data_IF_704328135499
#
_entry.id   IF_704328135499
#
_cell.length_a   1.000
_cell.length_b   1.000
_cell.length_c   1.000
_cell.angle_alpha   90.00
_cell.angle_beta   90.00
_cell.angle_gamma   90.00
#
_symmetry.space_group_name_H-M   'P 1'
#
loop_
_entity.id
_entity.type
_entity.pdbx_description
1 polymer ?
#
# COMPACT_ATOMS: atom_id res chain seq x y z
N UNK A 1 21.90 -20.25 -51.86
CA UNK A 1 21.44 -18.88 -52.46
C UNK A 1 19.77 -18.47 -52.07
N UNK A 2 19.59 -18.53 -50.95
CA UNK A 2 18.89 -17.00 -50.70
C UNK A 2 17.80 -16.46 -51.88
N UNK A 3 16.99 -16.37 -51.11
CA UNK A 3 15.58 -15.23 -50.92
C UNK A 3 14.05 -15.35 -51.22
N UNK A 4 13.42 -15.21 -49.95
CA UNK A 4 12.23 -14.49 -50.29
C UNK A 4 10.72 -15.42 -50.85
N UNK A 5 10.06 -16.08 -50.32
CA UNK A 5 8.66 -15.28 -49.80
C UNK A 5 8.05 -15.20 -48.01
N UNK A 6 8.41 -14.09 -47.86
CA UNK A 6 8.76 -13.49 -46.21
C UNK A 6 7.34 -12.78 -46.77
N UNK A 7 6.16 -12.70 -46.72
CA UNK A 7 4.62 -12.34 -46.49
C UNK A 7 3.58 -13.29 -46.71
N UNK A 8 2.83 -13.29 -45.48
CA UNK A 8 1.47 -13.69 -45.33
C UNK A 8 1.40 -13.84 -43.87
N UNK A 9 1.79 -13.11 -43.02
CA UNK A 9 1.41 -13.01 -41.47
C UNK A 9 -0.09 -12.41 -41.79
N UNK A 10 -1.11 -13.11 -42.17
CA UNK A 10 -2.57 -12.61 -41.28
C UNK A 10 -2.18 -11.49 -40.07
N UNK A 11 -2.66 -9.75 -40.43
CA UNK A 11 -2.88 -9.13 -39.08
C UNK A 11 -4.23 -9.64 -38.76
N UNK A 12 -4.49 -10.60 -38.30
CA UNK A 12 -5.75 -11.00 -37.40
C UNK A 12 -5.88 -9.39 -36.53
N UNK A 13 -6.84 -8.38 -36.79
CA UNK A 13 -7.13 -7.83 -36.38
C UNK A 13 -7.70 -8.14 -35.03
N UNK A 14 -7.54 -7.54 -33.91
CA UNK A 14 -7.90 -7.86 -32.59
C UNK A 14 -9.41 -6.72 -32.81
N UNK A 15 -10.00 -7.25 -33.25
CA UNK A 15 -11.45 -6.39 -32.91
C UNK A 15 -11.62 -6.11 -31.13
N UNK A 16 -10.98 -5.47 -30.59
CA UNK A 16 -11.23 -5.19 -29.24
C UNK A 16 -12.50 -4.59 -28.88
N UNK A 17 -13.72 -4.71 -29.36
CA UNK A 17 -14.85 -4.56 -29.19
C UNK A 17 -15.19 -4.82 -27.66
N UNK A 18 -14.54 -3.61 -27.04
CA UNK A 18 -14.38 -3.70 -25.48
C UNK A 18 -15.55 -2.80 -25.07
N UNK A 19 -16.86 -2.71 -24.87
CA UNK A 19 -18.18 -2.20 -23.99
C UNK A 19 -17.05 -0.90 -23.18
N UNK A 20 -17.79 0.25 -23.31
CA UNK A 20 -17.56 1.22 -22.51
C UNK A 20 -17.73 1.27 -21.26
N UNK A 21 -19.27 0.91 -21.39
CA UNK A 21 -19.32 0.27 -19.89
C UNK A 21 -18.66 -0.92 -18.62
N UNK A 22 -17.96 -1.49 -19.65
CA UNK A 22 -17.26 -2.80 -19.11
C UNK A 22 -15.93 -1.91 -18.66
N UNK A 23 -15.22 -1.18 -19.38
CA UNK A 23 -14.21 -0.06 -18.43
C UNK A 23 -14.59 0.57 -17.48
N UNK A 24 -15.16 0.81 -17.37
CA UNK A 24 -15.86 1.70 -16.04
C UNK A 24 -15.98 0.58 -14.90
N UNK A 25 -16.71 -0.49 -14.82
CA UNK A 25 -17.48 -1.52 -14.29
C UNK A 25 -15.70 -2.14 -13.45
N UNK A 26 -14.80 -2.47 -14.61
CA UNK A 26 -13.50 -3.09 -14.02
C UNK A 26 -12.74 -1.98 -13.79
N UNK A 27 -12.74 -0.67 -13.63
CA UNK A 27 -12.14 0.84 -13.20
C UNK A 27 -12.59 0.55 -11.37
N UNK A 28 -14.20 0.67 -11.10
CA UNK A 28 -14.53 0.77 -10.02
C UNK A 28 -14.43 -0.76 -9.31
N UNK A 29 -14.70 -1.88 -10.01
CA UNK A 29 -13.82 -2.96 -9.13
C UNK A 29 -12.68 -3.27 -9.11
N UNK A 30 -11.43 -2.42 -9.42
CA UNK A 30 -9.96 -2.19 -9.58
C UNK A 30 -10.27 -1.17 -8.02
N UNK A 31 -10.49 -0.04 -7.69
CA UNK A 31 -10.71 1.35 -6.78
C UNK A 31 -11.10 0.18 -5.77
N UNK A 32 -12.57 -0.55 -5.77
CA UNK A 32 -13.16 -1.23 -4.25
C UNK A 32 -11.74 -2.23 -4.38
N UNK A 33 -11.43 -3.08 -4.91
CA UNK A 33 -10.10 -4.24 -4.32
C UNK A 33 -8.94 -3.34 -3.73
N UNK A 34 -8.68 -2.22 -3.86
CA UNK A 34 -7.44 -1.44 -3.61
C UNK A 34 -7.76 -0.57 -2.59
N UNK A 35 -8.81 -0.58 -2.27
CA UNK A 35 -9.73 0.42 -0.98
C UNK A 35 -9.59 -0.62 0.03
N UNK A 36 -10.15 -1.90 -0.10
CA UNK A 36 -10.55 -2.99 1.04
C UNK A 36 -8.73 -3.10 1.09
N UNK A 37 -8.05 -3.34 0.49
CA UNK A 37 -6.92 -3.99 0.53
C UNK A 37 -5.78 -3.22 1.50
N UNK A 38 -5.65 -1.70 0.82
CA UNK A 38 -5.69 -0.48 2.41
C UNK A 38 -6.16 -0.31 3.46
N UNK A 39 -7.48 -1.00 3.44
CA UNK A 39 -8.15 -1.21 5.04
C UNK A 39 -7.42 -2.31 5.39
N UNK A 40 -7.12 -3.68 4.96
CA UNK A 40 -7.24 -4.25 5.42
C UNK A 40 -5.30 -4.49 6.20
N UNK A 41 -4.34 -3.61 5.63
CA UNK A 41 -2.70 -3.23 5.52
C UNK A 41 -2.72 -2.51 6.44
N UNK A 42 -4.10 -1.61 6.87
CA UNK A 42 -3.90 -0.15 8.14
C UNK A 42 -4.22 -1.45 9.04
N UNK A 43 -5.33 -2.13 9.00
CA UNK A 43 -5.78 -2.80 10.32
C UNK A 43 -4.30 -3.63 10.48
N UNK A 44 -3.38 -4.23 9.64
CA UNK A 44 -2.47 -5.34 10.06
C UNK A 44 -1.66 -4.55 10.50
N UNK A 45 -1.09 -3.27 9.96
CA UNK A 45 -0.10 -2.41 10.34
C UNK A 45 -0.27 -1.55 11.54
N UNK A 46 -1.44 -1.80 12.26
CA UNK A 46 -1.99 -1.46 13.51
C UNK A 46 -1.59 -2.47 14.54
N UNK A 47 -2.00 -3.95 14.09
CA UNK A 47 -1.89 -5.05 14.94
C UNK A 47 0.02 -5.35 14.75
N UNK A 48 0.82 -5.01 14.23
CA UNK A 48 2.09 -4.80 14.33
C UNK A 48 2.79 -4.22 15.51
N UNK A 49 1.83 -2.80 15.21
CA UNK A 49 2.53 -1.54 16.17
C UNK A 49 2.04 -2.19 17.95
N UNK A 50 0.46 -3.01 17.96
CA UNK A 50 0.17 -3.57 19.59
C UNK A 50 0.92 -4.52 19.66
N UNK A 51 1.51 -5.51 18.55
CA UNK A 51 2.71 -6.21 18.94
C UNK A 51 3.78 -5.89 19.37
N UNK A 52 4.31 -4.76 18.66
CA UNK A 52 5.75 -4.04 18.95
C UNK A 52 5.81 -3.44 20.69
N UNK A 53 4.69 -2.92 20.36
CA UNK A 53 4.13 -2.22 22.19
C UNK A 53 4.06 -3.00 23.09
N UNK A 54 3.21 -4.58 23.15
CA UNK A 54 3.47 -5.83 23.68
C UNK A 54 4.76 -6.31 24.08
N UNK A 55 5.79 -6.31 23.08
CA UNK A 55 7.03 -6.34 23.13
C UNK A 55 7.97 -5.74 23.75
N UNK A 56 7.64 -4.51 23.45
CA UNK A 56 8.37 -3.47 24.62
C UNK A 56 7.94 -3.31 26.16
N UNK A 57 6.40 -3.70 26.40
CA UNK A 57 6.29 -3.59 27.48
C UNK A 57 6.68 -5.71 28.24
N UNK A 58 6.61 -6.05 27.65
CA UNK A 58 7.45 -7.63 28.22
C UNK A 58 9.45 -7.11 28.42
N UNK A 59 9.73 -6.44 27.21
CA UNK A 59 11.15 -6.13 27.67
C UNK A 59 11.13 -5.29 29.06
N UNK A 60 10.82 -4.44 29.15
CA UNK A 60 10.47 -3.39 30.54
C UNK A 60 10.06 -4.64 31.33
N UNK A 61 8.96 -5.29 31.87
CA UNK A 61 8.71 -5.81 32.69
C UNK A 61 9.48 -6.37 33.29
N UNK A 62 10.36 -7.84 32.03
CA UNK A 62 11.82 -8.58 32.28
C UNK A 62 13.06 -7.65 32.20
N UNK A 63 13.09 -6.44 32.60
CA UNK A 63 14.34 -5.65 32.79
C UNK A 63 15.41 -6.50 33.67
N UNK A 64 16.78 -7.19 33.09
CA UNK A 64 17.61 -7.95 33.32
C UNK A 64 17.08 -9.33 34.13
N UNK A 65 16.66 -10.11 33.65
CA UNK A 65 16.23 -11.55 33.41
C UNK A 65 16.35 -12.22 32.01
N UNK A 66 17.11 -13.14 31.57
CA UNK A 66 16.97 -13.96 30.23
C UNK A 66 15.58 -13.79 29.87
N UNK A 67 14.74 -13.57 28.67
CA UNK A 67 13.62 -13.77 28.21
C UNK A 67 13.64 -14.33 27.27
N UNK A 68 13.20 -15.66 26.91
CA UNK A 68 13.11 -16.56 25.78
C UNK A 68 11.88 -15.69 24.36
N UNK A 69 12.63 -15.65 23.58
CA UNK A 69 11.75 -15.86 21.95
C UNK A 69 10.24 -16.54 22.00
N UNK A 70 10.49 -17.59 22.08
CA UNK A 70 9.06 -18.72 22.56
C UNK A 70 8.34 -17.88 23.19
N UNK A 71 8.41 -17.40 24.67
CA UNK A 71 7.65 -16.76 25.32
C UNK A 71 7.14 -15.66 24.69
N UNK A 72 7.89 -14.52 23.87
CA UNK A 72 7.25 -13.39 23.66
C UNK A 72 6.33 -13.40 22.75
N UNK A 73 6.67 -14.62 21.27
CA UNK A 73 5.67 -15.07 20.36
C UNK A 73 4.82 -15.64 20.65
N UNK A 74 4.79 -16.80 21.92
CA UNK A 74 3.48 -17.25 22.22
C UNK A 74 2.58 -15.98 22.97
N UNK A 75 3.06 -14.23 23.37
CA UNK A 75 2.47 -13.47 23.82
C UNK A 75 1.98 -12.82 23.06
N UNK A 76 2.47 -12.42 22.11
CA UNK A 76 2.63 -11.76 20.62
C UNK A 76 0.99 -12.18 19.83
N UNK A 77 1.21 -13.88 20.30
CA UNK A 77 -0.17 -14.59 19.37
C UNK A 77 -1.12 -14.63 20.39
N UNK A 78 -1.12 -14.67 21.67
CA UNK A 78 -2.41 -14.27 22.66
C UNK A 78 -2.62 -13.08 22.55
N UNK A 79 -2.42 -11.80 22.38
CA UNK A 79 -2.55 -10.60 22.42
C UNK A 79 -3.07 -9.96 21.00
N UNK A 80 -2.95 -10.91 19.67
CA UNK A 80 -3.07 -10.69 18.44
C UNK A 80 -4.29 -11.43 18.05
N UNK A 81 -5.16 -10.52 16.86
CA UNK A 81 -6.68 -11.27 16.82
C UNK A 81 -5.92 -11.64 14.97
N UNK A 82 -5.42 -10.64 14.24
CA UNK A 82 -5.47 -10.96 12.87
C UNK A 82 -4.45 -11.93 12.20
N UNK A 83 -2.96 -11.36 13.47
CA UNK A 83 -1.58 -11.99 13.23
C UNK A 83 -1.13 -13.16 14.31
N UNK A 84 -2.79 -13.64 14.74
CA UNK A 84 -2.58 -14.86 15.28
C UNK A 84 -2.04 -15.82 14.86
N UNK A 85 -2.77 -16.01 13.43
CA UNK A 85 -2.18 -17.53 12.68
C UNK A 85 -1.14 -17.44 12.16
N UNK A 86 -0.36 -16.17 12.40
CA UNK A 86 1.05 -15.99 11.89
C UNK A 86 2.01 -16.15 13.04
N UNK A 87 1.77 -15.89 14.44
CA UNK A 87 2.64 -15.66 15.26
C UNK A 87 2.32 -17.26 15.72
N UNK A 88 1.46 -18.34 15.73
CA UNK A 88 1.04 -19.61 15.89
C UNK A 88 1.79 -20.85 14.68
N UNK A 89 2.33 -19.95 13.41
CA UNK A 89 3.28 -20.81 12.69
C UNK A 89 4.45 -20.53 13.23
N UNK A 90 4.69 -19.34 13.12
CA UNK A 90 6.73 -18.79 13.57
C UNK A 90 6.44 -19.56 14.65
N UNK A 91 5.84 -19.35 15.81
CA UNK A 91 5.93 -20.20 17.00
C UNK A 91 6.81 -22.13 17.00
N UNK A 92 5.34 -22.05 16.41
CA UNK A 92 5.51 -24.00 15.37
C UNK A 92 6.84 -24.69 14.65
N UNK A 93 7.11 -23.37 13.89
CA UNK A 93 8.64 -23.37 13.43
C UNK A 93 9.56 -23.31 14.17
N UNK A 94 10.24 -22.09 15.34
CA UNK A 94 11.16 -21.40 16.29
C UNK A 94 11.09 -22.81 17.35
N UNK A 95 10.16 -23.27 17.94
CA UNK A 95 10.14 -24.80 18.57
C UNK A 95 10.64 -25.84 17.82
N UNK A 96 10.99 -26.02 16.37
CA UNK A 96 11.53 -26.88 16.06
C UNK A 96 12.87 -26.35 15.49
N UNK A 97 13.65 -25.74 16.12
CA UNK A 97 14.76 -25.03 15.95
C UNK A 97 15.44 -24.58 14.68
N UNK A 98 13.50 -24.11 13.85
CA UNK A 98 14.18 -23.60 12.32
C UNK A 98 13.99 -21.89 12.79
N UNK A 99 14.64 -21.65 13.42
CA UNK A 99 14.67 -20.14 13.75
C UNK A 99 14.58 -18.97 12.70
N UNK A 100 15.63 -19.56 11.65
CA UNK A 100 15.33 -18.62 10.69
C UNK A 100 14.37 -19.09 9.58
N UNK A 101 13.89 -19.59 9.33
CA UNK A 101 12.52 -19.91 8.37
C UNK A 101 11.46 -19.43 9.31
N UNK A 102 11.43 -19.76 10.53
CA UNK A 102 10.07 -18.58 11.49
C UNK A 102 10.42 -17.59 10.99
N UNK A 103 11.05 -16.92 11.13
CA UNK A 103 11.30 -15.59 11.69
C UNK A 103 10.60 -14.63 9.48
N UNK A 104 10.89 -15.35 8.70
CA UNK A 104 11.00 -15.33 7.24
C UNK A 104 9.95 -15.14 7.37
N UNK A 105 9.05 -16.21 7.98
CA UNK A 105 6.83 -16.70 7.85
C UNK A 105 6.29 -14.67 8.24
N UNK A 106 6.76 -14.10 8.91
CA UNK A 106 6.05 -12.57 9.04
C UNK A 106 6.23 -12.18 7.72
N UNK A 107 7.46 -11.66 7.29
CA UNK A 107 7.39 -10.92 5.69
C UNK A 107 6.73 -11.49 4.73
N UNK A 108 6.78 -12.88 4.59
CA UNK A 108 6.56 -13.41 3.76
C UNK A 108 4.88 -13.58 3.58
N UNK A 109 4.30 -13.40 4.82
CA UNK A 109 2.49 -14.27 4.77
C UNK A 109 1.89 -12.55 5.13
N UNK A 110 2.77 -11.59 5.54
CA UNK A 110 2.01 -10.42 5.80
C UNK A 110 2.54 -8.80 4.85
N UNK A 111 1.58 -8.95 4.09
CA UNK A 111 1.85 -8.06 2.61
C UNK A 111 1.90 -6.45 3.44
N UNK A 112 2.96 -5.88 4.35
CA UNK A 112 3.32 -4.95 4.68
C UNK A 112 4.52 -4.31 4.90
N UNK A 113 5.32 -3.59 4.40
CA UNK A 113 6.49 -3.33 4.41
C UNK A 113 7.22 -3.23 5.72
N UNK A 114 6.46 -2.52 6.79
CA UNK A 114 6.76 -3.03 8.30
C UNK A 114 6.58 -4.39 8.73
N UNK A 115 6.24 -5.53 8.33
CA UNK A 115 6.48 -6.70 8.83
C UNK A 115 7.80 -7.34 8.64
N UNK A 116 8.81 -6.82 6.95
CA UNK A 116 10.17 -6.96 7.47
C UNK A 116 10.96 -6.77 8.63
N UNK A 117 10.63 -5.48 8.91
CA UNK A 117 11.68 -4.52 9.72
C UNK A 117 11.02 -5.16 11.33
N UNK A 118 9.87 -5.65 11.48
CA UNK A 118 9.36 -6.37 12.98
C UNK A 118 10.27 -8.15 12.69
N UNK A 119 10.02 -8.37 11.31
CA UNK A 119 11.07 -9.93 11.53
C UNK A 119 11.93 -10.17 12.28
N UNK A 120 13.05 -9.36 11.43
CA UNK A 120 14.34 -8.58 11.98
C UNK A 120 14.58 -8.15 13.45
N UNK A 121 13.92 -7.36 14.02
CA UNK A 121 13.45 -7.67 15.53
C UNK A 121 13.31 -8.62 16.32
N UNK A 122 12.08 -9.72 15.67
CA UNK A 122 12.10 -10.47 16.54
C UNK A 122 13.10 -11.94 16.43
N UNK A 123 13.88 -11.52 15.11
CA UNK A 123 14.88 -12.55 15.01
C UNK A 123 16.31 -12.80 15.69
N UNK A 124 16.40 -11.66 16.69
CA UNK A 124 17.17 -10.87 17.41
C UNK A 124 16.70 -11.08 18.76
N UNK A 125 15.98 -11.37 19.41
CA UNK A 125 15.00 -11.23 20.60
C UNK A 125 16.31 -12.17 21.55
N UNK A 126 16.21 -13.32 21.57
CA UNK A 126 17.08 -14.38 22.32
C UNK A 126 18.65 -13.40 22.52
N UNK A 127 19.10 -12.94 21.15
CA UNK A 127 20.45 -12.55 21.06
C UNK A 127 21.07 -11.50 22.36
N UNK A 128 19.80 -10.39 22.16
CA UNK A 128 19.42 -9.22 22.64
C UNK A 128 19.26 -8.83 24.18
N UNK A 129 19.96 -8.06 25.04
CA UNK A 129 19.45 -7.38 26.37
C UNK A 129 17.89 -6.80 25.90
N UNK A 130 17.09 -7.35 27.29
CA UNK A 130 15.77 -6.50 27.18
C UNK A 130 15.64 -5.10 26.92
N UNK A 131 16.61 -4.25 27.58
CA UNK A 131 17.04 -3.19 27.34
C UNK A 131 16.98 -2.29 25.80
N UNK A 132 18.22 -3.38 24.90
CA UNK A 132 17.89 -3.06 23.57
C UNK A 132 17.08 -3.06 23.03
N UNK A 133 16.23 -4.69 23.45
CA UNK A 133 15.10 -4.79 22.40
C UNK A 133 13.91 -3.54 22.72
N UNK A 134 13.56 -3.45 23.90
CA UNK A 134 12.95 -1.80 24.28
C UNK A 134 13.66 -0.87 22.95
N UNK A 135 15.09 -0.49 23.01
CA UNK A 135 14.91 0.74 21.65
C UNK A 135 14.96 0.56 19.98
N UNK A 136 15.11 -1.22 20.02
CA UNK A 136 14.26 -1.24 18.89
C UNK A 136 12.91 -0.95 18.50
N UNK A 137 12.36 -1.79 19.45
CA UNK A 137 11.05 -1.45 19.44
C UNK A 137 10.69 0.08 19.32
N UNK A 138 11.31 0.88 20.24
CA UNK A 138 11.47 2.55 19.59
C UNK A 138 11.16 2.74 18.61
N UNK A 139 12.52 2.39 17.86
CA UNK A 139 12.61 2.86 16.44
C UNK A 139 11.88 2.60 15.70
N UNK A 140 11.06 1.11 16.01
CA UNK A 140 9.75 1.04 14.91
C UNK A 140 8.84 1.16 15.41
N UNK A 141 8.49 1.86 16.49
CA UNK A 141 7.26 2.86 16.71
C UNK A 141 7.70 3.93 15.47
N UNK A 142 8.53 4.58 15.84
CA UNK A 142 8.70 5.99 15.50
C UNK A 142 8.77 5.56 13.98
N UNK A 143 9.42 4.90 13.04
CA UNK A 143 9.49 4.24 11.89
C UNK A 143 7.79 3.99 11.29
N UNK A 144 6.87 3.74 11.71
CA UNK A 144 5.36 3.47 11.93
C UNK A 144 4.67 5.18 11.83
N UNK A 145 5.04 5.57 13.02
CA UNK A 145 4.71 6.96 12.83
C UNK A 145 5.30 8.40 11.55
N UNK A 146 6.42 7.91 11.26
CA UNK A 146 6.81 8.35 10.07
C UNK A 146 6.54 8.05 9.44
N UNK A 147 5.97 6.64 8.52
CA UNK A 147 5.38 6.04 7.71
C UNK A 147 4.39 6.73 7.37
N UNK A 148 3.05 6.68 8.50
CA UNK A 148 2.26 7.35 8.72
C UNK A 148 2.20 8.98 8.05
N UNK A 149 2.82 9.94 9.18
CA UNK A 149 3.05 11.23 8.42
C UNK A 149 3.20 11.10 6.93
N UNK A 150 4.35 10.65 6.05
CA UNK A 150 4.59 10.89 4.61
C UNK A 150 3.59 10.07 4.13
N UNK A 151 2.74 8.83 4.51
CA UNK A 151 1.12 8.59 4.02
C UNK A 151 0.04 10.03 3.85
N UNK A 152 0.44 10.83 4.99
CA UNK A 152 -0.32 11.79 5.19
C UNK A 152 -0.31 13.21 4.22
N UNK A 153 0.81 13.40 4.23
CA UNK A 153 1.96 14.36 3.44
C UNK A 153 1.14 13.79 1.37
N UNK A 154 1.83 12.68 1.21
CA UNK A 154 1.58 12.06 -0.12
C UNK A 154 -0.32 12.39 -0.74
N UNK A 155 -1.13 11.95 0.49
CA UNK A 155 -2.76 12.24 0.44
C UNK A 155 -3.17 13.71 0.07
N UNK A 156 -2.59 14.18 1.01
CA UNK A 156 -2.62 16.05 0.71
C UNK A 156 -2.04 16.42 -0.34
N UNK A 157 -1.03 15.96 -1.18
CA UNK A 157 -0.53 16.81 -2.31
C UNK A 157 -1.55 16.31 -3.57
N UNK A 158 -1.81 14.77 -3.63
CA UNK A 158 -2.68 14.48 -4.52
C UNK A 158 -4.23 15.22 -4.61
N UNK A 159 -4.95 15.38 -3.20
CA UNK A 159 -5.38 16.35 -3.62
C UNK A 159 -5.46 17.73 -3.51
N UNK A 160 -4.77 18.51 -3.35
CA UNK A 160 -4.51 19.30 -3.98
C UNK A 160 -4.12 19.61 -5.39
N UNK A 161 -3.31 18.84 -5.88
CA UNK A 161 -3.26 18.16 -7.31
C UNK A 161 -4.45 18.14 -8.12
N UNK A 162 -5.76 17.39 -7.35
CA UNK A 162 -7.02 17.52 -8.52
C UNK A 162 -7.73 18.45 -8.19
N UNK A 163 -7.67 19.07 -7.32
CA UNK A 163 -8.30 20.34 -6.80
C UNK A 163 -7.31 21.31 -8.47
N UNK A 164 -6.34 21.64 -8.49
CA UNK A 164 -5.76 22.37 -9.44
C UNK A 164 -6.60 21.64 -10.97
N UNK A 165 -6.26 20.68 -11.03
CA UNK A 165 -6.65 20.02 -12.33
C UNK A 165 -7.93 20.59 -12.69
N UNK A 166 -8.91 20.41 -11.83
CA UNK A 166 -10.30 20.85 -11.53
C UNK A 166 -10.68 22.02 -11.98
N UNK A 167 -9.98 23.49 -11.07
CA UNK A 167 -10.10 24.75 -11.39
C UNK A 167 -9.11 24.80 -12.76
N UNK A 168 -7.98 24.58 -13.58
CA UNK A 168 -7.87 24.41 -14.59
C UNK A 168 -8.85 24.30 -15.68
N UNK A 169 -9.39 23.00 -15.36
CA UNK A 169 -10.19 22.78 -16.70
C UNK A 169 -11.82 23.39 -16.64
N UNK A 170 -12.14 24.02 -15.65
CA UNK A 170 -13.05 25.13 -15.56
C UNK A 170 -13.00 26.70 -16.12
N UNK A 171 -11.56 26.82 -15.80
CA UNK A 171 -10.87 27.86 -16.55
C UNK A 171 -11.05 27.94 -18.02
N UNK A 172 -10.79 26.18 -18.34
CA UNK A 172 -10.51 26.08 -19.90
C UNK A 172 -11.68 26.01 -20.41
N UNK A 173 -13.04 25.44 -19.72
CA UNK A 173 -14.26 25.14 -19.79
C UNK A 173 -14.84 26.79 -20.41
N UNK A 174 -14.54 27.41 -19.28
CA UNK A 174 -15.04 29.25 -19.28
C UNK A 174 -14.64 29.78 -20.87
N UNK A 175 -13.13 29.59 -21.12
CA UNK A 175 -12.93 30.23 -22.28
C UNK A 175 -13.31 29.83 -23.83
N UNK A 176 -13.63 28.24 -23.61
CA UNK A 176 -14.11 27.96 -24.59
C UNK A 176 -15.58 28.40 -25.18
N UNK A 177 -16.48 28.32 -24.06
CA UNK A 177 -17.71 28.98 -24.03
C UNK A 177 -17.61 30.37 -24.76
N UNK A 178 -16.42 31.33 -24.32
CA UNK A 178 -16.50 32.27 -24.19
C UNK A 178 -16.03 32.55 -26.26
N UNK A 179 -15.00 32.11 -26.92
CA UNK A 179 -14.89 31.69 -27.70
C UNK A 179 -15.89 31.26 -29.13
N UNK A 180 -16.40 30.13 -28.20
CA UNK A 180 -17.75 29.72 -28.74
C UNK A 180 -18.65 31.15 -29.16
N UNK A 181 -19.41 31.72 -27.86
CA UNK A 181 -19.71 33.09 -28.36
C UNK A 181 -19.56 34.10 -28.89
N UNK A 182 -17.96 34.15 -29.07
CA UNK A 182 -17.41 35.21 -30.12
C UNK A 182 -17.77 34.99 -31.59
N UNK A 183 -17.46 33.24 -31.67
CA UNK A 183 -17.94 32.71 -33.23
C UNK A 183 -18.90 33.27 -33.82
N UNK A 184 -19.71 32.75 -32.58
CA UNK A 184 -21.19 32.84 -33.04
C UNK A 184 -22.02 34.67 -33.47
N UNK A 185 -21.69 35.61 -32.40
CA UNK A 185 -22.09 36.74 -32.72
C UNK A 185 -20.93 37.17 -34.19
N UNK A 186 -19.77 36.55 -34.42
CA UNK A 186 -19.02 37.09 -35.65
C UNK A 186 -19.75 36.74 -36.60
N UNK A 187 -20.21 35.75 -36.83
CA UNK A 187 -21.14 34.37 -37.85
C UNK A 187 -22.63 35.28 -38.40
N UNK A 188 -22.78 35.85 -36.99
CA UNK A 188 -24.55 36.40 -37.19
C UNK A 188 -24.26 37.68 -37.97
N UNK A 189 -23.44 38.69 -37.32
CA UNK A 189 -22.73 40.07 -38.22
C UNK A 189 -22.79 39.72 -39.83
N UNK A 190 -21.56 38.99 -39.89
CA UNK A 190 -21.64 38.76 -41.37
C UNK A 190 -22.88 38.29 -41.74
N UNK A 191 -23.73 37.23 -41.89
CA UNK A 191 -24.97 36.92 -42.15
C UNK A 191 -25.56 38.40 -42.35
N UNK A 192 -25.46 39.25 -41.78
CA UNK A 192 -26.53 40.36 -41.42
C UNK A 192 -26.14 40.93 -42.76
N UNK A 193 -24.99 41.18 -42.85
CA UNK A 193 -24.16 42.13 -44.07
C UNK A 193 -25.16 41.74 -45.61
N UNK A 194 -24.47 40.36 -45.52
CA UNK A 194 -24.72 39.47 -46.87
C UNK A 194 -26.34 39.67 -47.77
N UNK A 195 -27.21 39.42 -46.11
CA UNK A 195 -28.73 39.34 -46.59
C UNK A 195 -29.64 40.91 -46.55
#
# INVERSE_FOLDING_TARGET
MKFNRFWHRKFTSVQVNKNPLEYIDNAFKLIKTKAISRINSDRIEQELLNSCLMGKNLAIIYAGKPMSADYIIEELMRSSKLLKPVYAEILSEYRKGRDKEAFEILYSRVPVKAAKSFSMILSKIDMINPAELSEYMDSFEEMLADQRLTKGIQNAEKQSLIVNITVTLSIFALLMNFTVTVIFSKAQLLLADIF
#
